data_IF_235285416587
#
_entry.id   IF_235285416587
#
_cell.length_a   1.000
_cell.length_b   1.000
_cell.length_c   1.000
_cell.angle_alpha   90.00
_cell.angle_beta   90.00
_cell.angle_gamma   90.00
#
_symmetry.space_group_name_H-M   'P 1'
#
loop_
_entity.id
_entity.type
_entity.pdbx_description
1 polymer ?
#
# COMPACT_ATOMS: atom_id res chain seq x y z
N UNK A 1 -15.07 14.35 1.13
CA UNK A 1 -14.24 13.09 1.20
C UNK A 1 -13.48 13.23 0.00
N UNK A 2 -12.01 13.54 0.41
CA UNK A 2 -11.27 14.16 -1.09
C UNK A 2 -10.34 12.40 -0.81
N UNK A 3 -11.02 12.27 -2.42
CA UNK A 3 -9.85 11.05 -3.24
C UNK A 3 -8.58 10.77 -3.08
N UNK A 4 -8.12 10.00 -2.00
CA UNK A 4 -6.65 10.02 -2.23
C UNK A 4 -6.28 8.74 -2.92
N UNK A 5 -5.23 9.16 -3.89
CA UNK A 5 -4.62 8.23 -4.59
C UNK A 5 -2.98 7.64 -4.13
N UNK A 6 -2.74 6.13 -3.90
CA UNK A 6 -1.58 6.13 -3.61
C UNK A 6 -0.77 5.51 -4.50
N UNK A 7 0.52 6.05 -4.88
CA UNK A 7 0.90 5.64 -6.53
C UNK A 7 1.94 4.74 -5.89
N UNK A 8 2.66 3.94 -5.67
CA UNK A 8 4.21 3.38 -5.18
C UNK A 8 4.51 2.38 -6.19
N UNK A 9 5.79 3.16 -6.83
CA UNK A 9 6.44 1.54 -7.33
C UNK A 9 6.66 0.92 -6.52
N UNK A 10 6.52 -0.49 -6.46
CA UNK A 10 7.12 -1.49 -5.92
C UNK A 10 8.49 -2.51 -6.07
N UNK A 11 8.18 -2.48 -7.41
CA UNK A 11 9.79 -2.79 -7.77
C UNK A 11 11.12 -2.17 -7.49
N UNK A 12 11.77 -3.04 -7.08
CA UNK A 12 12.67 -3.48 -6.18
C UNK A 12 13.08 -2.03 -4.77
N UNK A 13 11.67 -1.80 -4.03
CA UNK A 13 11.94 -0.90 -3.32
C UNK A 13 11.26 -1.97 -1.58
N UNK A 14 10.48 -3.25 -2.15
CA UNK A 14 9.85 -3.94 -1.47
C UNK A 14 10.42 -5.19 -1.83
N UNK A 15 10.94 -5.37 -3.02
CA UNK A 15 11.65 -6.74 -3.33
C UNK A 15 12.83 -7.62 -2.64
N UNK A 16 12.96 -8.32 -1.61
CA UNK A 16 13.96 -8.58 -0.81
C UNK A 16 13.65 -8.21 0.44
N UNK A 17 12.70 -7.69 1.58
CA UNK A 17 12.35 -7.42 2.96
C UNK A 17 11.19 -8.29 3.26
N UNK A 18 11.13 -9.04 2.97
CA UNK A 18 9.77 -10.03 3.43
C UNK A 18 8.93 -9.90 4.83
N UNK A 19 10.00 -8.89 5.68
CA UNK A 19 9.32 -8.61 6.90
C UNK A 19 8.48 -6.92 6.67
N UNK A 20 9.17 -6.27 6.17
CA UNK A 20 8.65 -5.21 5.41
C UNK A 20 7.36 -5.42 5.07
N UNK A 21 7.18 -6.10 4.06
CA UNK A 21 5.86 -6.44 4.00
C UNK A 21 5.00 -6.85 4.24
N UNK A 22 5.21 -7.71 5.16
CA UNK A 22 4.28 -8.28 6.48
C UNK A 22 3.62 -7.12 7.24
N UNK A 23 4.30 -6.02 7.29
CA UNK A 23 3.93 -4.64 8.18
C UNK A 23 3.36 -4.06 7.41
N UNK A 24 3.65 -3.68 5.85
CA UNK A 24 2.73 -2.98 5.18
C UNK A 24 1.52 -3.36 4.85
N UNK A 25 1.25 -4.50 4.33
CA UNK A 25 0.12 -5.31 3.93
C UNK A 25 -1.03 -4.92 4.90
N UNK A 26 -0.74 -5.45 6.00
CA UNK A 26 -2.19 -5.15 7.37
C UNK A 26 -2.46 -3.27 7.14
N UNK A 27 -1.06 -2.82 7.02
CA UNK A 27 -1.55 -0.98 7.09
C UNK A 27 -2.42 -0.43 5.76
N UNK A 28 -1.84 -0.78 4.40
CA UNK A 28 -2.68 -0.70 3.37
C UNK A 28 -3.87 -0.96 3.40
N UNK A 29 -4.37 -2.36 3.88
CA UNK A 29 -5.87 -3.06 4.14
C UNK A 29 -6.80 -2.53 4.69
N UNK A 30 -5.98 -1.92 5.98
CA UNK A 30 -7.15 -1.08 7.27
C UNK A 30 -7.43 0.89 6.09
N UNK A 31 -5.91 1.32 5.37
CA UNK A 31 -6.35 2.57 5.19
C UNK A 31 -7.15 2.23 3.76
N UNK A 32 -7.16 0.84 3.44
CA UNK A 32 -8.07 0.76 2.04
C UNK A 32 -9.42 0.96 2.74
N UNK A 33 -9.77 -0.20 3.52
CA UNK A 33 -11.24 -0.27 4.32
C UNK A 33 -11.88 1.63 4.83
N UNK A 34 -10.85 1.70 6.06
CA UNK A 34 -11.56 3.22 6.53
C UNK A 34 -11.43 4.04 5.38
N UNK A 35 -10.86 4.44 4.52
CA UNK A 35 -10.99 5.46 3.79
C UNK A 35 -11.51 5.59 2.27
N UNK A 36 -11.64 4.39 1.69
CA UNK A 36 -11.82 4.03 0.37
C UNK A 36 -10.94 4.15 -0.92
N UNK A 37 -9.37 4.18 0.40
CA UNK A 37 -7.82 4.68 -0.85
C UNK A 37 -8.15 3.47 -2.23
N UNK A 38 -7.73 4.20 -2.89
CA UNK A 38 -7.67 2.97 -4.43
C UNK A 38 -6.03 2.94 -4.37
N UNK A 39 -5.46 1.23 -3.80
CA UNK A 39 -3.89 1.16 -4.17
C UNK A 39 -3.58 0.57 -5.37
N UNK A 40 -2.72 1.36 -6.36
CA UNK A 40 -2.33 0.93 -7.37
C UNK A 40 -1.24 0.41 -7.27
N UNK A 41 -0.65 -0.83 -7.85
CA UNK A 41 0.45 -0.81 -8.16
C UNK A 41 1.31 -0.61 -9.41
N UNK A 42 1.99 -0.21 -9.84
CA UNK A 42 2.41 0.30 -10.90
C UNK A 42 4.16 -0.80 -10.97
#
# INVERSE_FOLDING_TARGET
MTKFLFVTDLDNTLVGDDQALLKLNPLLSQHRQEHGTRIVYA
#
